data_IF_413894395750
#
_entry.id   IF_413894395750
#
_cell.length_a   1.000
_cell.length_b   1.000
_cell.length_c   1.000
_cell.angle_alpha   90.00
_cell.angle_beta   90.00
_cell.angle_gamma   90.00
#
_symmetry.space_group_name_H-M   'P 1'
#
loop_
_entity.id
_entity.type
_entity.pdbx_description
1 polymer ?
#
# COMPACT_ATOMS: atom_id res chain seq x y z
N UNK A 1 -14.82 64.82 28.24
CA UNK A 1 -15.27 63.87 28.05
C UNK A 1 -15.52 63.25 26.93
N UNK A 2 -13.81 62.98 26.05
CA UNK A 2 -13.46 62.55 24.77
C UNK A 2 -13.97 60.65 25.14
N UNK A 3 -14.54 60.18 24.41
CA UNK A 3 -14.32 58.66 24.10
C UNK A 3 -13.80 58.20 23.04
N UNK A 4 -12.63 57.58 22.75
CA UNK A 4 -12.10 57.37 21.60
C UNK A 4 -12.73 55.96 21.23
N UNK A 5 -12.34 55.51 19.87
CA UNK A 5 -13.12 54.59 19.52
C UNK A 5 -12.39 53.28 19.17
N UNK A 6 -13.07 51.80 19.97
CA UNK A 6 -12.51 50.64 19.76
C UNK A 6 -12.09 50.36 18.48
N UNK A 7 -10.76 49.90 18.10
CA UNK A 7 -10.52 49.25 17.00
C UNK A 7 -10.52 47.88 16.87
N UNK A 8 -11.54 47.03 16.42
CA UNK A 8 -11.43 45.67 16.31
C UNK A 8 -10.36 45.31 15.48
N UNK A 9 -9.46 44.44 15.89
CA UNK A 9 -8.70 43.79 15.02
C UNK A 9 -9.26 42.20 14.66
N UNK A 10 -9.61 42.29 13.04
CA UNK A 10 -9.92 41.09 12.63
C UNK A 10 -8.94 40.13 12.41
N UNK A 11 -8.43 39.18 13.07
CA UNK A 11 -7.68 37.67 12.84
C UNK A 11 -8.13 37.89 11.37
N UNK A 12 -6.83 37.01 10.35
CA UNK A 12 -7.37 36.75 8.95
C UNK A 12 -7.33 35.14 9.38
N UNK A 13 -8.26 34.65 8.78
CA UNK A 13 -8.71 33.34 8.73
C UNK A 13 -7.52 32.80 7.85
N UNK A 14 -6.82 32.07 8.44
CA UNK A 14 -5.57 30.88 7.85
C UNK A 14 -5.76 29.53 8.06
N UNK A 15 -6.98 29.35 8.40
CA UNK A 15 -6.82 27.45 8.85
C UNK A 15 -7.06 26.46 8.16
N UNK A 16 -8.08 26.62 6.87
CA UNK A 16 -8.40 25.89 6.17
C UNK A 16 -7.48 25.43 5.38
N UNK A 17 -6.24 25.92 4.90
CA UNK A 17 -4.75 25.86 3.99
C UNK A 17 -4.34 24.80 4.89
N UNK A 18 -3.95 24.81 5.84
CA UNK A 18 -2.95 23.45 6.61
C UNK A 18 -3.23 22.45 6.73
N UNK A 19 -5.02 22.11 6.54
CA UNK A 19 -5.42 20.88 6.98
C UNK A 19 -5.41 20.22 5.66
N UNK A 20 -5.71 20.64 4.42
CA UNK A 20 -5.77 20.29 3.16
C UNK A 20 -4.58 19.68 2.74
N UNK A 21 -3.11 20.39 3.15
CA UNK A 21 -1.53 20.02 3.01
C UNK A 21 -1.49 18.96 3.40
N UNK A 22 -1.36 18.28 5.01
CA UNK A 22 -1.53 17.25 5.73
C UNK A 22 -2.14 15.97 5.30
N UNK A 23 -3.13 16.23 4.44
CA UNK A 23 -4.13 14.97 3.57
C UNK A 23 -3.48 14.62 2.70
N UNK A 24 -2.97 15.71 1.69
CA UNK A 24 -2.02 15.07 0.29
C UNK A 24 -0.75 13.77 0.76
N UNK A 25 -0.24 13.98 2.31
CA UNK A 25 0.44 13.68 2.35
C UNK A 25 0.47 11.95 2.62
N UNK A 26 -0.39 11.68 2.35
CA UNK A 26 -1.36 10.24 2.83
C UNK A 26 -1.44 9.41 2.06
N UNK A 27 -1.50 10.09 1.03
CA UNK A 27 -1.58 8.82 -0.47
C UNK A 27 -0.76 10.16 -1.57
N UNK A 28 0.43 10.79 -1.33
CA UNK A 28 1.27 11.04 -2.39
C UNK A 28 1.76 9.84 -3.26
N UNK A 29 2.44 10.19 -4.55
CA UNK A 29 3.37 8.93 -5.07
C UNK A 29 4.92 9.74 -4.29
N UNK A 30 5.63 8.47 -3.78
CA UNK A 30 6.79 9.17 -3.56
C UNK A 30 7.86 9.58 -4.91
N UNK A 31 8.61 11.00 -4.48
CA UNK A 31 9.22 11.80 -5.60
C UNK A 31 10.05 10.42 -6.20
N UNK A 32 10.42 10.69 -7.57
CA UNK A 32 10.98 9.75 -9.02
C UNK A 32 10.52 8.40 -8.80
N UNK A 33 9.32 7.89 -8.11
CA UNK A 33 8.36 6.73 -8.06
C UNK A 33 7.36 7.11 -9.29
N UNK A 34 6.86 6.47 -10.53
CA UNK A 34 6.25 6.78 -11.49
C UNK A 34 5.02 5.40 -11.93
N UNK A 35 4.00 5.38 -11.51
CA UNK A 35 2.86 4.71 -11.69
C UNK A 35 2.71 4.33 -12.88
N UNK A 36 2.47 2.91 -13.37
CA UNK A 36 2.62 2.38 -14.58
C UNK A 36 1.47 2.77 -15.69
N UNK A 37 1.61 3.37 -16.25
CA UNK A 37 0.54 3.40 -17.47
C UNK A 37 -0.08 2.22 -18.43
N UNK A 38 -1.30 2.30 -18.54
CA UNK A 38 -1.67 1.35 -19.39
C UNK A 38 -2.44 0.33 -18.59
N UNK A 39 -2.53 0.32 -17.42
CA UNK A 39 -2.99 -0.36 -16.09
C UNK A 39 -4.38 -0.39 -16.34
N UNK A 40 -4.59 -1.97 -16.39
CA UNK A 40 -5.73 -2.27 -16.97
C UNK A 40 -6.46 -3.61 -15.25
N UNK A 41 -7.40 -2.65 -15.02
CA UNK A 41 -7.90 -3.44 -13.30
C UNK A 41 -8.45 -4.51 -13.50
N UNK A 42 -9.26 -4.78 -14.19
CA UNK A 42 -9.93 -6.07 -14.56
C UNK A 42 -8.82 -7.34 -14.83
N UNK A 43 -7.48 -7.41 -15.45
CA UNK A 43 -6.75 -8.09 -15.13
C UNK A 43 -5.78 -8.12 -14.20
N UNK A 44 -5.79 -6.98 -13.39
CA UNK A 44 -5.15 -6.66 -11.82
C UNK A 44 -6.31 -7.59 -10.47
N UNK A 45 -7.42 -8.04 -11.07
CA UNK A 45 -7.96 -8.68 -10.04
C UNK A 45 -7.69 -10.08 -9.89
N UNK A 46 -8.27 -10.60 -8.94
CA UNK A 46 -7.94 -12.02 -7.74
C UNK A 46 -6.80 -11.56 -6.28
N UNK A 47 -6.01 -13.14 -6.47
CA UNK A 47 -5.24 -12.91 -5.43
C UNK A 47 -3.78 -12.75 -6.02
N UNK A 48 -3.20 -12.08 -5.15
CA UNK A 48 -1.91 -11.66 -5.04
C UNK A 48 -1.03 -12.39 -4.05
N UNK A 49 0.14 -13.29 -4.24
CA UNK A 49 0.63 -13.54 -2.86
C UNK A 49 1.65 -12.18 -2.43
N UNK A 50 2.02 -12.06 -1.47
CA UNK A 50 2.97 -11.03 -0.97
C UNK A 50 4.30 -11.85 -0.82
N UNK A 51 5.29 -11.45 -1.72
CA UNK A 51 6.61 -12.27 -1.91
C UNK A 51 7.89 -11.67 -0.76
N UNK A 52 7.77 -10.52 -1.08
CA UNK A 52 8.53 -9.39 -0.42
C UNK A 52 7.94 -7.58 0.45
N UNK A 53 8.05 -8.01 1.10
CA UNK A 53 7.86 -6.73 1.72
C UNK A 53 9.23 -5.77 2.73
N UNK A 54 8.83 -4.46 3.01
CA UNK A 54 8.90 -3.25 4.21
C UNK A 54 8.42 -3.70 5.25
N UNK A 55 8.70 -4.12 6.46
CA UNK A 55 8.40 -4.36 7.84
C UNK A 55 7.32 -2.96 8.03
N UNK A 56 5.75 -3.16 8.49
CA UNK A 56 5.14 -2.20 8.51
C UNK A 56 4.37 -2.64 9.62
N UNK A 57 3.66 -1.89 10.46
CA UNK A 57 2.89 -2.56 11.37
C UNK A 57 1.74 -3.52 11.47
N UNK A 58 0.89 -3.03 10.38
CA UNK A 58 -0.42 -3.85 9.87
C UNK A 58 0.10 -5.32 9.72
N UNK A 59 1.05 -5.81 8.95
CA UNK A 59 1.40 -7.06 8.86
C UNK A 59 2.66 -8.14 9.20
N UNK A 60 3.20 -7.24 10.55
CA UNK A 60 4.07 -7.46 11.28
C UNK A 60 4.18 -9.01 12.09
N UNK A 61 4.90 -9.81 11.72
CA UNK A 61 4.67 -11.35 12.31
C UNK A 61 3.92 -12.06 11.59
N UNK A 62 2.92 -11.55 10.41
CA UNK A 62 1.97 -12.45 9.83
C UNK A 62 3.24 -13.22 8.63
N UNK A 63 2.66 -14.86 8.29
CA UNK A 63 3.32 -15.47 7.17
C UNK A 63 1.73 -15.65 6.16
N UNK A 64 2.18 -16.19 5.35
CA UNK A 64 1.61 -16.67 4.21
C UNK A 64 0.15 -14.98 3.87
N UNK A 65 0.96 -14.19 4.00
CA UNK A 65 -0.09 -12.37 3.20
C UNK A 65 -0.06 -12.82 1.73
N UNK A 66 -1.51 -12.47 1.44
CA UNK A 66 -2.02 -12.99 0.18
C UNK A 66 -2.53 -11.37 0.78
N UNK A 67 -3.24 -10.58 -0.67
CA UNK A 67 -4.28 -9.45 -1.14
C UNK A 67 -5.36 -10.29 -2.42
N UNK A 68 -5.98 -9.69 -2.25
CA UNK A 68 -7.25 -10.39 -3.06
C UNK A 68 -8.18 -9.08 -3.68
N UNK A 69 -8.36 -8.59 -4.87
CA UNK A 69 -8.39 -7.38 -5.57
C UNK A 69 -10.05 -7.85 -6.29
N UNK A 70 -11.30 -6.98 -6.43
CA UNK A 70 -12.42 -6.82 -7.06
C UNK A 70 -12.97 -5.86 -7.32
N UNK A 71 -12.62 -6.26 -8.79
CA UNK A 71 -13.42 -4.19 -9.53
C UNK A 71 -14.80 -4.40 -9.52
N UNK A 72 -15.08 -3.40 -8.96
CA UNK A 72 -16.95 -3.06 -8.75
C UNK A 72 -17.28 -2.23 -9.81
N UNK A 73 -19.07 -2.37 -10.27
CA UNK A 73 -19.41 -1.56 -11.00
C UNK A 73 -19.31 -0.33 -11.11
N UNK A 74 -18.69 0.26 -9.89
CA UNK A 74 -18.88 1.84 -8.94
C UNK A 74 -17.53 2.30 -9.62
N UNK A 75 -16.85 1.15 -10.33
CA UNK A 75 -15.27 1.72 -10.74
C UNK A 75 -14.04 1.45 -9.50
N UNK A 76 -14.85 1.04 -7.71
CA UNK A 76 -14.05 0.99 -6.76
C UNK A 76 -13.22 -0.17 -7.15
N UNK A 77 -12.04 -0.93 -6.53
CA UNK A 77 -11.55 -1.92 -6.14
C UNK A 77 -11.92 -2.30 -5.01
N UNK A 78 -12.46 -3.58 -4.28
CA UNK A 78 -12.38 -4.11 -3.18
C UNK A 78 -11.21 -4.72 -2.77
N UNK A 79 -11.16 -4.32 -1.93
CA UNK A 79 -9.45 -4.71 -0.94
C UNK A 79 -9.81 -6.35 -0.38
N UNK A 80 -9.04 -7.02 -0.12
CA UNK A 80 -9.45 -8.15 1.28
C UNK A 80 -7.64 -8.58 1.29
N UNK A 81 -7.26 -7.80 2.16
CA UNK A 81 -5.73 -8.57 2.93
C UNK A 81 -6.24 -9.71 4.01
N UNK A 82 -5.38 -10.85 3.81
CA UNK A 82 -5.32 -11.94 4.43
C UNK A 82 -3.64 -12.33 4.65
N UNK A 83 -3.32 -12.74 6.26
CA UNK A 83 -1.96 -13.50 6.32
C UNK A 83 -2.32 -14.48 7.83
N UNK A 84 -1.68 -15.29 7.84
CA UNK A 84 -1.35 -15.86 9.08
C UNK A 84 -0.77 -15.48 10.24
N UNK A 85 -1.50 -15.52 11.77
CA UNK A 85 -0.44 -14.95 12.59
C UNK A 85 -0.13 -16.35 13.33
N UNK A 86 1.34 -16.78 13.39
CA UNK A 86 2.12 -17.90 14.44
C UNK A 86 1.86 -18.06 15.39
N UNK A 87 1.29 -16.26 16.20
CA UNK A 87 1.64 -16.82 17.67
C UNK A 87 0.06 -16.91 18.16
N UNK A 88 -0.78 -16.34 17.62
CA UNK A 88 -2.11 -16.73 17.81
C UNK A 88 -2.76 -18.00 17.05
N UNK A 89 -1.64 -18.32 16.29
CA UNK A 89 -2.11 -19.26 15.56
C UNK A 89 -3.42 -19.36 14.88
N UNK A 90 -3.55 -18.47 13.82
CA UNK A 90 -5.03 -18.36 13.35
C UNK A 90 -5.22 -17.34 12.40
N UNK A 91 -6.02 -16.98 11.40
CA UNK A 91 -5.61 -15.89 9.91
C UNK A 91 -6.45 -15.01 10.33
N UNK A 92 -5.62 -14.13 9.92
CA UNK A 92 -6.37 -12.63 10.17
C UNK A 92 -6.44 -12.10 8.69
N UNK A 93 -7.77 -11.33 8.78
CA UNK A 93 -8.39 -10.87 7.61
C UNK A 93 -8.53 -9.28 7.67
N UNK A 94 -8.08 -8.10 6.96
CA UNK A 94 -9.17 -6.75 6.80
C UNK A 94 -9.90 -6.73 5.81
N UNK A 95 -11.07 -6.27 5.50
CA UNK A 95 -11.33 -5.51 4.15
C UNK A 95 -11.11 -3.81 4.06
N UNK A 96 -11.14 -3.84 2.46
CA UNK A 96 -10.84 -2.50 2.46
C UNK A 96 -11.49 -1.81 0.91
N UNK A 97 -11.14 -0.54 0.82
CA UNK A 97 -11.54 -0.09 -0.59
C UNK A 97 -10.07 0.75 -1.73
N UNK A 98 -10.45 0.28 -2.67
CA UNK A 98 -9.42 1.82 -3.46
C UNK A 98 -9.96 2.30 -4.43
N UNK A 99 -10.22 3.05 -4.64
CA UNK A 99 -10.29 4.39 -5.91
C UNK A 99 -9.41 4.34 -6.37
N UNK A 100 -9.26 4.48 -7.80
CA UNK A 100 -8.05 5.33 -8.62
C UNK A 100 -7.73 6.47 -8.31
N UNK A 101 -6.68 7.45 -8.10
CA UNK A 101 -6.26 8.72 -7.93
C UNK A 101 -6.84 10.03 -9.04
N UNK A 102 -6.56 9.39 -10.08
CA UNK A 102 -7.01 9.88 -11.20
C UNK A 102 -7.34 9.12 -12.30
N UNK A 103 -6.58 9.36 -13.78
CA UNK A 103 -7.22 8.17 -14.32
C UNK A 103 -6.73 6.76 -14.26
N UNK A 104 -8.07 5.81 -14.57
CA UNK A 104 -7.78 4.35 -14.14
C UNK A 104 -6.98 3.84 -15.21
N UNK A 105 -6.59 4.17 -16.20
CA UNK A 105 -5.18 3.75 -16.87
C UNK A 105 -3.97 3.73 -16.35
N UNK A 106 -4.06 4.60 -15.14
CA UNK A 106 -2.93 4.78 -14.50
C UNK A 106 -2.56 3.80 -13.37
N UNK A 107 -1.92 2.87 -12.76
CA UNK A 107 -1.84 2.36 -11.53
C UNK A 107 -1.71 2.90 -10.24
N UNK A 108 -2.40 3.66 -9.84
CA UNK A 108 -2.40 4.75 -8.74
C UNK A 108 -3.51 5.08 -7.63
N UNK A 109 -3.87 4.19 -7.21
CA UNK A 109 -4.83 4.32 -6.29
C UNK A 109 -4.87 4.81 -5.02
N UNK A 110 -5.86 5.16 -4.28
CA UNK A 110 -5.77 5.55 -2.70
C UNK A 110 -6.92 4.50 -1.73
N UNK A 111 -5.91 3.93 -1.22
CA UNK A 111 -6.68 2.60 -0.13
C UNK A 111 -7.09 2.89 1.24
N UNK A 112 -8.61 2.30 1.88
CA UNK A 112 -8.81 2.77 3.23
C UNK A 112 -9.21 1.18 3.77
N UNK A 113 -8.64 0.99 4.71
CA UNK A 113 -9.46 -0.36 5.55
C UNK A 113 -10.55 0.52 6.98
N UNK A 114 -10.07 1.98 7.00
CA UNK A 114 -10.64 2.56 8.73
C UNK A 114 -10.77 3.88 7.79
N UNK A 115 -12.24 4.22 7.25
CA UNK A 115 -12.55 5.29 6.86
C UNK A 115 -12.58 6.66 8.18
N UNK A 116 -12.08 7.94 7.86
CA UNK A 116 -11.45 8.32 6.94
C UNK A 116 -10.44 8.17 6.38
N UNK A 117 -9.28 7.70 7.32
CA UNK A 117 -8.08 7.43 6.61
C UNK A 117 -7.74 6.49 5.24
N UNK A 118 -6.71 6.94 4.42
CA UNK A 118 -6.39 6.75 3.20
C UNK A 118 -4.72 6.63 3.49
N UNK A 119 -4.16 5.36 2.41
CA UNK A 119 -2.95 5.19 2.05
C UNK A 119 -2.52 5.25 0.66
N UNK A 120 -1.51 5.69 0.17
CA UNK A 120 -1.15 5.42 -1.22
C UNK A 120 -0.73 4.25 -1.61
N UNK A 121 -1.54 3.43 -2.65
CA UNK A 121 -1.17 2.01 -3.06
C UNK A 121 -0.89 2.58 -5.26
N UNK A 122 0.54 2.37 -5.37
CA UNK A 122 1.22 3.01 -6.30
C UNK A 122 2.19 1.87 -7.16
N UNK A 123 1.34 1.14 -7.75
CA UNK A 123 2.09 -0.04 -8.94
C UNK A 123 2.95 0.98 -10.13
N UNK A 124 4.60 0.78 -9.47
CA UNK A 124 5.33 1.27 -10.34
C UNK A 124 6.11 -0.02 -11.29
N UNK A 125 5.97 -0.75 -11.09
CA UNK A 125 6.75 -2.12 -12.27
C UNK A 125 5.51 -3.45 -11.97
N UNK A 126 5.53 -4.02 -13.26
CA UNK A 126 4.22 -4.75 -13.42
C UNK A 126 4.34 -5.37 -14.43
N UNK A 127 4.27 -7.03 -14.64
CA UNK A 127 4.22 -7.73 -15.71
C UNK A 127 3.38 -7.35 -16.80
N UNK A 128 3.50 -6.37 -17.22
CA UNK A 128 2.16 -6.07 -18.16
C UNK A 128 1.90 -7.23 -19.25
N UNK A 129 2.99 -7.90 -19.80
CA UNK A 129 2.08 -8.92 -20.74
C UNK A 129 1.42 -10.12 -19.95
N UNK A 130 1.90 -10.21 -18.54
CA UNK A 130 0.83 -11.98 -18.36
C UNK A 130 0.65 -11.12 -16.83
N UNK A 131 0.66 -9.98 -16.20
CA UNK A 131 0.10 -9.64 -14.98
C UNK A 131 0.67 -10.62 -13.75
N UNK A 132 1.50 -11.45 -13.81
CA UNK A 132 2.62 -12.18 -13.03
C UNK A 132 2.90 -11.71 -11.63
N UNK A 133 3.45 -10.34 -11.58
CA UNK A 133 4.16 -9.90 -10.75
C UNK A 133 4.09 -8.33 -10.89
N UNK A 134 3.66 -7.89 -9.88
CA UNK A 134 4.06 -6.25 -9.54
C UNK A 134 4.92 -5.80 -8.05
N UNK A 135 4.80 -4.44 -8.27
CA UNK A 135 6.11 -4.24 -7.12
C UNK A 135 5.34 -2.98 -7.04
N UNK A 136 4.98 -2.41 -6.00
CA UNK A 136 4.41 -1.44 -5.09
C UNK A 136 4.76 -0.91 -3.55
N UNK A 137 4.46 0.91 -4.32
CA UNK A 137 4.86 1.75 -2.67
C UNK A 137 3.61 2.05 -2.19
N UNK A 138 3.81 2.47 -1.11
CA UNK A 138 2.71 3.42 -0.39
C UNK A 138 2.70 4.97 -0.61
N UNK A 139 3.10 5.56 0.53
CA UNK A 139 2.70 7.29 -0.22
C UNK A 139 4.20 7.35 0.44
N UNK A 140 5.07 6.86 0.77
CA UNK A 140 6.77 7.33 1.73
C UNK A 140 7.55 5.99 0.78
N UNK A 141 8.58 5.45 0.87
CA UNK A 141 9.55 4.80 0.63
C UNK A 141 9.31 3.86 1.53
N UNK A 142 8.84 4.02 2.70
CA UNK A 142 8.88 2.97 4.08
C UNK A 142 7.58 1.99 3.80
N UNK A 143 6.92 1.89 2.74
CA UNK A 143 6.16 1.18 2.03
C UNK A 143 6.42 0.11 1.21
N UNK A 144 6.82 -0.61 0.71
CA UNK A 144 6.96 -1.44 -0.88
C UNK A 144 6.64 -2.77 -0.13
N UNK A 145 6.07 -3.09 -1.55
CA UNK A 145 5.48 -4.61 -1.76
C UNK A 145 5.63 -5.39 -3.04
N UNK A 146 6.30 -6.42 -2.80
CA UNK A 146 6.91 -7.18 -4.42
C UNK A 146 5.69 -8.26 -4.51
N UNK A 147 4.53 -8.25 -4.81
CA UNK A 147 3.26 -9.10 -5.39
C UNK A 147 3.65 -10.34 -6.45
N UNK A 148 3.04 -11.53 -6.15
CA UNK A 148 3.19 -12.45 -6.98
C UNK A 148 1.67 -12.85 -7.01
N UNK A 149 1.76 -13.54 -8.49
CA UNK A 149 0.41 -14.34 -8.57
C UNK A 149 0.65 -15.90 -8.36
N UNK A 150 1.63 -16.42 -7.89
CA UNK A 150 2.51 -17.58 -7.38
C UNK A 150 2.85 -17.01 -6.02
N UNK A 151 2.97 -18.10 -5.15
CA UNK A 151 3.52 -18.08 -3.65
C UNK A 151 4.81 -17.86 -3.58
N UNK A 152 5.61 -17.98 -5.16
CA UNK A 152 6.57 -18.34 -5.47
C UNK A 152 7.31 -17.10 -6.30
N UNK A 153 8.50 -16.59 -6.88
CA UNK A 153 9.31 -16.42 -7.66
C UNK A 153 9.87 -16.60 -8.33
N UNK A 154 10.61 -16.66 -9.52
CA UNK A 154 12.20 -17.22 -9.88
C UNK A 154 12.95 -16.27 -9.09
N UNK A 155 14.44 -16.53 -8.37
CA UNK A 155 14.97 -15.64 -8.29
C UNK A 155 16.04 -14.67 -9.18
N UNK A 156 15.89 -15.09 -10.11
CA UNK A 156 16.56 -14.15 -11.06
C UNK A 156 15.46 -12.91 -11.11
N UNK A 157 13.83 -13.20 -11.52
CA UNK A 157 12.96 -12.12 -11.42
C UNK A 157 12.67 -11.07 -10.08
N UNK A 158 13.14 -12.08 -8.84
CA UNK A 158 13.15 -10.86 -7.44
C UNK A 158 13.96 -10.44 -7.42
N UNK A 159 15.12 -10.48 -7.96
CA UNK A 159 16.40 -9.62 -7.93
C UNK A 159 16.39 -8.56 -8.49
N UNK A 160 15.61 -8.80 -10.08
CA UNK A 160 15.76 -7.84 -10.94
C UNK A 160 14.85 -6.83 -10.12
N UNK A 161 13.46 -7.23 -9.57
CA UNK A 161 12.47 -6.19 -8.94
C UNK A 161 13.14 -5.21 -7.55
N UNK A 162 14.30 -6.68 -6.57
CA UNK A 162 14.48 -5.35 -5.85
C UNK A 162 15.81 -4.50 -6.59
N UNK A 163 16.45 -4.91 -7.24
CA UNK A 163 17.48 -3.61 -7.69
C UNK A 163 16.49 -2.72 -8.36
N UNK A 164 15.55 -2.73 -9.11
CA UNK A 164 14.43 -1.53 -9.71
C UNK A 164 14.20 -1.11 -8.68
N UNK A 165 13.72 -1.26 -7.28
CA UNK A 165 13.02 -0.58 -5.97
C UNK A 165 14.62 -0.11 -5.78
N UNK A 166 16.02 -0.47 -5.60
CA UNK A 166 17.04 0.14 -5.18
C UNK A 166 17.77 1.37 -5.94
N UNK A 167 17.00 1.43 -7.29
CA UNK A 167 17.67 2.45 -8.04
C UNK A 167 16.58 3.33 -7.76
N UNK A 168 15.34 3.39 -6.97
CA UNK A 168 14.25 4.19 -6.68
C UNK A 168 14.28 5.05 -5.34
N UNK A 169 15.48 4.60 -4.43
CA UNK A 169 15.95 4.55 -3.31
C UNK A 169 14.93 4.09 -2.44
N UNK A 170 14.73 2.68 -2.43
CA UNK A 170 14.18 2.20 -1.64
C UNK A 170 15.00 1.36 -0.65
N UNK A 171 14.33 1.51 0.81
CA UNK A 171 15.46 0.60 2.17
C UNK A 171 15.62 -0.87 1.66
N UNK A 172 15.99 -1.53 0.04
CA UNK A 172 15.98 -2.49 0.33
C UNK A 172 16.48 -4.17 0.77
N UNK A 173 17.36 -3.42 1.69
CA UNK A 173 18.28 -4.50 2.40
C UNK A 173 17.37 -4.72 3.74
N UNK A 174 16.05 -3.93 3.98
CA UNK A 174 15.14 -3.75 4.86
C UNK A 174 13.90 -5.12 4.63
N UNK A 175 14.07 -5.69 3.17
CA UNK A 175 13.37 -6.37 2.66
C UNK A 175 12.96 -7.63 3.21
N UNK A 176 11.63 -8.02 3.87
CA UNK A 176 11.37 -9.34 4.38
C UNK A 176 10.94 -10.55 3.24
N UNK A 177 10.97 -11.38 3.40
CA UNK A 177 11.01 -12.16 2.37
C UNK A 177 9.87 -13.05 2.90
N UNK A 178 8.64 -13.20 2.57
CA UNK A 178 7.14 -13.68 3.47
C UNK A 178 7.43 -15.08 2.69
N UNK A 179 6.63 -16.00 4.05
CA UNK A 179 7.10 -17.01 3.88
C UNK A 179 5.90 -17.67 3.68
N UNK A 180 5.45 -18.56 2.52
CA UNK A 180 4.29 -19.30 2.03
C UNK A 180 4.24 -20.79 2.30
N UNK A 181 5.30 -21.17 3.36
CA UNK A 181 5.23 -22.86 3.49
C UNK A 181 3.94 -22.75 4.00
N UNK A 182 3.70 -24.30 4.56
CA UNK A 182 2.26 -24.60 5.57
C UNK A 182 1.98 -23.76 7.04
N UNK A 183 1.08 -23.33 7.14
CA UNK A 183 0.84 -22.32 8.26
C UNK A 183 1.83 -23.26 9.43
N UNK A 184 2.12 -22.37 10.43
CA UNK A 184 2.90 -23.35 11.48
C UNK A 184 2.85 -22.34 12.70
N UNK A 185 1.63 -22.45 13.62
CA UNK A 185 1.96 -22.13 15.27
C UNK A 185 3.24 -22.41 15.91
N UNK A 186 3.68 -20.80 16.01
CA UNK A 186 4.64 -20.71 17.28
C UNK A 186 3.98 -21.67 18.15
N UNK A 187 5.24 -22.57 18.65
CA UNK A 187 4.93 -23.12 19.95
C UNK A 187 5.37 -22.49 21.20
N UNK A 188 4.21 -22.10 22.01
CA UNK A 188 3.81 -21.16 23.39
C UNK A 188 5.23 -22.10 24.31
N UNK A 189 6.31 -21.27 24.27
CA UNK A 189 7.51 -22.14 24.90
C UNK A 189 6.39 -21.35 26.43
N UNK A 190 6.33 -22.56 27.18
CA UNK A 190 5.71 -22.71 28.54
C UNK A 190 6.54 -21.71 29.24
N UNK A 191 5.35 -20.84 29.74
CA UNK A 191 5.59 -19.94 30.96
C UNK A 191 5.18 -20.75 32.18
#
# INVERSE_FOLDING_TARGET
MSRGPFAFFRLPRLLPAVAAVLLAGCTGVPGGVEPVEGFDAGRYEGRWYEIMRLDHRFERGLTNVEAHYTLRDDGTVGVVNRGFDPEACSWKQVEGRARFRDDPDTASLRVTFFWPFYGGYHVFALDQDDYRWAVVSGPTRSYLWILAREPELPEATREALVEKARELDFPVDELILVDHGPPVCESGNGR
#
